data_IF_818958573147
#
_entry.id   IF_818958573147
#
_cell.length_a   1.000
_cell.length_b   1.000
_cell.length_c   1.000
_cell.angle_alpha   90.00
_cell.angle_beta   90.00
_cell.angle_gamma   90.00
#
_symmetry.space_group_name_H-M   'P 1'
#
loop_
_entity.id
_entity.type
_entity.pdbx_description
1 polymer ?
#
# COMPACT_ATOMS: atom_id res chain seq x y z
N UNK A 1 3.78 22.33 -0.33
CA UNK A 1 3.88 21.41 0.85
C UNK A 1 5.34 20.79 1.61
N UNK A 2 6.13 21.27 2.59
CA UNK A 2 6.95 20.36 2.96
C UNK A 2 6.74 19.55 3.32
N UNK A 3 7.54 18.28 3.73
CA UNK A 3 7.50 17.07 3.77
C UNK A 3 6.80 17.14 5.21
N UNK A 4 6.75 17.79 6.23
CA UNK A 4 6.61 17.73 7.77
C UNK A 4 4.82 17.97 7.51
N UNK A 5 4.45 19.16 6.49
CA UNK A 5 2.83 19.27 6.25
C UNK A 5 2.17 18.39 5.71
N UNK A 6 2.90 17.16 4.60
CA UNK A 6 2.27 16.26 4.31
C UNK A 6 2.43 14.98 5.18
N UNK A 7 2.90 14.88 5.77
CA UNK A 7 2.94 13.74 7.37
C UNK A 7 1.82 14.01 8.02
N UNK A 8 1.65 15.37 8.35
CA UNK A 8 0.61 16.25 9.30
C UNK A 8 -0.54 15.74 8.37
N UNK A 9 -0.77 15.83 7.47
CA UNK A 9 -1.98 15.53 6.54
C UNK A 9 -2.38 14.55 6.12
N UNK A 10 -1.23 14.00 6.34
CA UNK A 10 -1.88 11.84 6.15
C UNK A 10 -1.69 11.25 7.06
N UNK A 11 -1.40 11.43 8.74
CA UNK A 11 -1.86 10.88 9.74
C UNK A 11 -3.17 11.52 9.91
N UNK A 12 -3.76 12.73 9.66
CA UNK A 12 -4.73 13.29 10.05
C UNK A 12 -6.33 12.55 9.00
N UNK A 13 -5.66 12.51 8.15
CA UNK A 13 -6.31 11.74 6.96
C UNK A 13 -7.30 10.32 7.63
N UNK A 14 -5.97 9.47 7.82
CA UNK A 14 -6.45 7.92 8.04
C UNK A 14 -6.89 8.21 9.65
N UNK A 15 -6.19 8.52 10.26
CA UNK A 15 -7.05 8.83 11.73
C UNK A 15 -8.39 9.38 11.61
N UNK A 16 -8.41 9.87 10.68
CA UNK A 16 -10.05 10.24 10.62
C UNK A 16 -10.76 9.32 9.66
N UNK A 17 -10.24 8.13 9.33
CA UNK A 17 -10.93 7.62 8.40
C UNK A 17 -10.85 5.58 8.34
N UNK A 18 -10.23 5.55 9.78
CA UNK A 18 -9.93 4.51 10.17
C UNK A 18 -11.31 3.31 10.43
N UNK A 19 -12.82 3.59 11.03
CA UNK A 19 -13.59 2.86 11.14
C UNK A 19 -14.03 2.29 9.13
N UNK A 20 -14.15 3.23 8.44
CA UNK A 20 -14.50 3.27 6.85
C UNK A 20 -13.41 2.05 6.04
N UNK A 21 -11.98 2.32 6.77
CA UNK A 21 -11.03 1.58 5.91
C UNK A 21 -11.48 -0.07 6.71
N UNK A 22 -11.65 -0.36 8.41
CA UNK A 22 -11.72 -1.80 8.44
C UNK A 22 -12.89 -2.22 7.66
N UNK A 23 -13.99 -1.60 7.45
CA UNK A 23 -15.51 -1.91 7.00
C UNK A 23 -14.68 -2.34 5.48
N UNK A 24 -13.95 -1.49 4.70
CA UNK A 24 -13.86 -1.81 3.20
C UNK A 24 -12.86 -2.95 3.15
N UNK A 25 -11.68 -2.96 4.38
CA UNK A 25 -10.87 -4.12 4.21
C UNK A 25 -11.72 -5.18 4.63
N UNK A 26 -12.18 -4.79 5.75
CA UNK A 26 -13.20 -6.44 5.92
C UNK A 26 -14.03 -7.32 4.50
N UNK A 27 -15.28 -6.25 3.94
CA UNK A 27 -15.53 -6.78 2.69
C UNK A 27 -14.77 -6.89 1.69
N UNK A 28 -13.42 -6.79 1.20
CA UNK A 28 -12.53 -7.62 0.32
C UNK A 28 -11.57 -8.34 0.98
N UNK A 29 -11.49 -8.72 2.02
CA UNK A 29 -10.10 -9.14 2.63
C UNK A 29 -10.44 -10.96 2.25
N UNK A 30 -11.08 -11.51 1.61
CA UNK A 30 -11.32 -13.39 1.21
C UNK A 30 -11.10 -13.15 -0.41
N UNK A 31 -11.59 -11.98 -0.95
CA UNK A 31 -10.87 -11.74 -2.94
C UNK A 31 -9.45 -11.45 -2.83
N UNK A 32 -9.05 -10.47 -1.92
CA UNK A 32 -7.76 -10.22 -1.61
C UNK A 32 -6.17 -11.54 -1.41
N UNK A 33 -6.96 -11.93 -0.50
CA UNK A 33 -6.22 -13.49 0.22
C UNK A 33 -6.38 -14.05 -0.98
N UNK A 34 -6.94 -14.78 -1.94
CA UNK A 34 -7.64 -15.33 -3.09
C UNK A 34 -6.39 -14.95 -4.12
N UNK A 35 -6.04 -13.88 -4.03
CA UNK A 35 -4.85 -12.80 -5.22
C UNK A 35 -3.85 -13.19 -4.74
N UNK A 36 -3.68 -13.14 -3.66
CA UNK A 36 -2.29 -12.94 -3.27
C UNK A 36 -1.73 -14.57 -2.80
N UNK A 37 -2.53 -15.46 -2.44
CA UNK A 37 -2.48 -16.82 -2.63
C UNK A 37 -2.00 -17.04 -3.79
N UNK A 38 -2.77 -16.89 -4.91
CA UNK A 38 -2.60 -17.16 -6.29
C UNK A 38 -1.24 -16.62 -6.81
N UNK A 39 -0.70 -14.92 -6.41
CA UNK A 39 0.17 -14.11 -6.66
C UNK A 39 1.27 -14.59 -6.62
N UNK A 40 1.50 -15.10 -5.18
CA UNK A 40 2.37 -15.10 -3.78
C UNK A 40 3.35 -16.71 -3.95
N UNK A 41 1.79 -17.55 -4.19
CA UNK A 41 2.15 -18.97 -3.69
C UNK A 41 3.40 -19.21 -2.50
N UNK A 42 2.81 -18.34 -0.98
CA UNK A 42 3.27 -19.18 0.11
C UNK A 42 3.27 -20.78 0.39
N UNK A 43 4.40 -20.48 1.03
CA UNK A 43 4.51 -21.84 1.74
C UNK A 43 4.16 -21.90 2.52
N UNK A 44 3.87 -20.95 3.86
CA UNK A 44 3.22 -21.21 4.93
C UNK A 44 4.67 -20.84 6.25
N UNK A 45 5.68 -21.01 5.68
CA UNK A 45 6.78 -20.53 6.71
C UNK A 45 7.58 -19.15 6.73
N UNK A 46 7.07 -18.28 5.80
CA UNK A 46 7.56 -16.90 5.55
C UNK A 46 6.96 -15.91 6.99
N UNK A 47 8.15 -15.32 6.97
CA UNK A 47 8.02 -13.81 7.87
C UNK A 47 7.72 -13.13 6.92
N UNK A 48 6.70 -12.49 7.01
CA UNK A 48 6.20 -10.95 5.84
C UNK A 48 6.20 -9.51 6.89
N UNK A 49 6.97 -8.78 6.16
CA UNK A 49 6.90 -7.54 6.86
C UNK A 49 6.18 -6.39 5.62
N UNK A 50 4.67 -5.36 6.08
CA UNK A 50 3.48 -5.26 5.42
C UNK A 50 4.16 -4.03 5.87
N UNK A 51 4.54 -3.00 5.01
CA UNK A 51 4.74 -1.70 5.38
C UNK A 51 3.75 -0.51 4.66
N UNK A 52 3.09 0.17 5.50
CA UNK A 52 1.93 1.66 5.39
C UNK A 52 0.98 0.25 5.70
N UNK A 53 0.83 -0.03 6.45
CA UNK A 53 -0.17 -1.52 7.04
C UNK A 53 -1.58 -0.91 6.84
N UNK A 54 -1.91 0.02 6.88
CA UNK A 54 -3.16 0.87 7.52
C UNK A 54 -4.07 -0.06 8.54
N UNK A 55 -4.89 -0.34 8.63
CA UNK A 55 -5.49 -0.59 9.79
C UNK A 55 -5.06 -2.71 9.28
N UNK A 56 -4.49 -2.79 8.37
CA UNK A 56 -3.96 -4.04 8.57
C UNK A 56 -4.48 -4.85 7.00
N UNK A 57 -4.92 -4.60 5.89
CA UNK A 57 -6.16 -5.27 5.01
C UNK A 57 -4.82 -6.54 4.76
N UNK A 58 -3.87 -6.06 4.40
CA UNK A 58 -3.39 -7.08 3.40
C UNK A 58 -2.00 -7.86 4.35
N UNK A 59 -2.12 -7.25 5.64
CA UNK A 59 -1.47 -8.17 6.81
C UNK A 59 -2.81 -9.04 7.36
N UNK A 60 -3.58 -8.66 7.20
CA UNK A 60 -5.20 -10.33 7.92
C UNK A 60 -5.30 -10.76 6.37
N UNK A 61 -5.05 -10.32 5.25
CA UNK A 61 -5.11 -11.22 4.19
C UNK A 61 -4.27 -12.69 3.88
N UNK A 62 -3.25 -11.87 4.27
CA UNK A 62 -2.00 -12.79 3.97
C UNK A 62 -1.62 -13.78 5.47
N UNK A 63 -1.77 -13.41 6.36
CA UNK A 63 -1.63 -13.91 7.78
C UNK A 63 -1.51 -15.72 7.64
N UNK A 64 -3.20 -16.37 6.88
CA UNK A 64 -3.31 -17.21 7.23
C UNK A 64 -2.52 -18.40 6.25
N UNK A 65 -1.58 -17.66 5.58
CA UNK A 65 -0.93 -18.27 4.34
C UNK A 65 0.14 -18.63 5.09
N UNK A 66 0.81 -17.78 5.99
CA UNK A 66 1.87 -17.35 6.59
C UNK A 66 2.63 -17.73 7.93
N UNK A 67 3.77 -17.94 8.26
CA UNK A 67 4.00 -18.02 9.52
C UNK A 67 3.31 -16.80 10.93
N UNK A 68 4.24 -15.75 10.31
CA UNK A 68 3.84 -14.23 10.59
C UNK A 68 3.85 -13.36 10.03
N UNK A 69 3.50 -12.27 10.20
CA UNK A 69 3.36 -10.51 9.51
C UNK A 69 3.75 -9.66 10.38
N UNK A 70 4.62 -8.74 10.48
CA UNK A 70 4.75 -7.20 11.28
C UNK A 70 4.09 -6.57 9.83
N UNK A 71 2.85 -5.70 10.15
CA UNK A 71 2.54 -4.75 9.83
C UNK A 71 3.45 -3.25 10.75
N UNK A 72 3.05 -2.61 9.46
CA UNK A 72 3.93 -0.92 10.36
C UNK A 72 3.13 0.04 9.38
N UNK A 73 2.83 0.83 10.77
CA UNK A 73 2.70 2.24 10.26
C UNK A 73 3.03 3.31 11.03
N UNK A 74 2.68 4.41 10.21
CA UNK A 74 3.01 5.83 11.41
C UNK A 74 2.14 6.22 11.89
N UNK A 75 0.96 5.73 11.85
CA UNK A 75 -0.62 6.36 12.13
C UNK A 75 -1.06 5.77 13.30
N UNK A 76 -0.88 6.16 14.68
CA UNK A 76 -1.45 5.78 15.87
C UNK A 76 -2.98 4.69 16.03
N UNK A 77 -3.69 6.02 14.89
CA UNK A 77 -5.12 5.06 15.35
C UNK A 77 -5.29 3.78 14.20
N UNK A 78 -4.88 3.83 13.40
CA UNK A 78 -4.63 2.60 12.38
C UNK A 78 -4.32 1.83 12.95
N UNK A 79 -2.95 1.67 13.67
CA UNK A 79 -2.21 0.84 14.47
C UNK A 79 -3.19 -0.10 15.50
N UNK A 80 -3.91 1.15 16.34
CA UNK A 80 -4.97 0.67 17.49
C UNK A 80 -6.00 0.07 16.76
N UNK A 81 -6.57 0.47 15.88
CA UNK A 81 -7.49 -0.28 14.87
C UNK A 81 -6.74 -1.75 14.93
N UNK A 82 -6.03 -2.09 14.23
CA UNK A 82 -4.89 -3.05 13.42
C UNK A 82 -4.79 -4.24 14.93
N UNK A 83 -3.96 -3.75 15.81
CA UNK A 83 -3.56 -4.39 17.05
C UNK A 83 -5.11 -5.37 17.61
N UNK A 84 -6.08 -4.49 17.77
CA UNK A 84 -7.45 -4.79 18.27
C UNK A 84 -7.96 -5.99 17.43
N UNK A 85 -8.07 -5.72 15.97
CA UNK A 85 -8.02 -7.01 15.01
C UNK A 85 -7.67 -8.06 15.22
N UNK A 86 -6.31 -8.08 15.50
CA UNK A 86 -5.18 -9.16 15.67
C UNK A 86 -5.45 -9.80 17.17
N UNK A 87 -5.41 -9.44 18.04
CA UNK A 87 -5.61 -9.72 19.25
C UNK A 87 -6.69 -10.92 19.33
N UNK A 88 -7.93 -10.29 17.92
CA UNK A 88 -9.21 -11.49 17.93
C UNK A 88 -9.14 -12.45 17.19
N UNK A 89 -8.33 -12.34 16.03
CA UNK A 89 -8.85 -12.77 14.54
C UNK A 89 -7.27 -13.66 14.09
N UNK A 90 -5.79 -12.43 15.09
CA UNK A 90 -5.12 -13.17 14.26
C UNK A 90 -3.96 -12.93 14.86
N UNK A 91 -3.44 -13.98 15.87
CA UNK A 91 -2.56 -14.12 16.67
C UNK A 91 -1.17 -14.43 15.87
N UNK A 92 -0.76 -14.40 14.81
CA UNK A 92 0.60 -14.57 14.66
C UNK A 92 0.58 -12.80 13.31
N UNK A 93 0.05 -11.94 13.46
CA UNK A 93 0.19 -10.43 12.97
C UNK A 93 0.42 -9.48 14.03
N UNK A 94 1.27 -9.10 14.09
CA UNK A 94 2.15 -7.91 15.09
C UNK A 94 1.98 -6.27 14.17
N UNK A 95 1.48 -5.38 14.97
CA UNK A 95 1.82 -4.02 14.85
C UNK A 95 2.88 -3.17 15.21
N UNK A 96 3.63 -2.33 14.34
CA UNK A 96 4.98 -2.03 14.56
C UNK A 96 4.65 -0.59 14.57
N UNK A 97 4.38 0.81 14.98
CA UNK A 97 5.15 2.40 14.46
C UNK A 97 6.01 2.31 14.30
N UNK A 98 6.17 2.99 12.83
CA UNK A 98 7.77 3.23 12.09
C UNK A 98 7.39 4.11 10.59
N UNK A 99 8.05 4.54 10.69
CA UNK A 99 8.81 5.57 9.09
C UNK A 99 8.58 4.31 8.00
N UNK A 100 8.05 4.51 7.55
CA UNK A 100 8.39 3.43 5.97
C UNK A 100 9.45 3.70 5.12
N UNK A 101 10.11 4.90 4.89
CA UNK A 101 11.56 4.74 5.14
C UNK A 101 12.74 5.13 5.62
N UNK A 102 12.45 4.33 7.08
CA UNK A 102 13.72 4.05 8.37
C UNK A 102 12.79 3.50 8.90
N UNK A 103 12.83 1.75 8.80
CA UNK A 103 12.33 0.86 9.27
C UNK A 103 13.39 0.18 10.75
N UNK A 104 12.75 0.35 11.70
CA UNK A 104 13.48 -0.16 13.00
C UNK A 104 14.25 -2.00 12.94
N UNK A 105 14.38 -2.47 11.67
CA UNK A 105 14.44 -3.76 11.67
C UNK A 105 15.67 -4.28 11.26
N UNK A 106 16.56 -5.27 11.55
CA UNK A 106 18.27 -5.76 11.23
C UNK A 106 17.64 -6.43 9.59
N UNK A 107 19.25 -6.13 8.70
CA UNK A 107 19.06 -6.15 7.38
C UNK A 107 18.93 -7.86 7.42
N UNK A 108 17.50 -8.05 6.79
CA UNK A 108 17.50 -9.76 5.86
C UNK A 108 16.70 -10.31 7.09
N UNK A 109 16.12 -9.57 7.76
CA UNK A 109 14.67 -10.18 8.94
C UNK A 109 13.90 -10.84 8.25
N UNK A 110 13.21 -11.00 6.97
CA UNK A 110 12.19 -11.17 6.65
C UNK A 110 12.32 -12.00 4.75
N UNK A 111 11.13 -12.77 4.69
CA UNK A 111 11.49 -13.71 3.40
C UNK A 111 10.27 -12.81 2.74
N UNK A 112 9.68 -11.91 3.04
CA UNK A 112 8.93 -11.10 2.39
C UNK A 112 8.10 -9.51 2.87
N UNK A 113 8.81 -8.74 2.36
CA UNK A 113 8.55 -7.10 2.13
C UNK A 113 7.47 -7.26 1.13
N UNK A 114 6.22 -6.34 1.90
CA UNK A 114 5.19 -5.85 1.02
C UNK A 114 5.41 -4.02 1.15
N UNK A 115 4.38 -3.45 -0.03
CA UNK A 115 3.59 -2.51 -0.15
C UNK A 115 2.59 -2.12 -0.54
N UNK A 116 1.82 -1.87 0.03
CA UNK A 116 -0.10 -2.93 -0.83
C UNK A 116 -0.23 -0.91 -0.43
N UNK A 117 -0.75 -0.57 -1.90
CA UNK A 117 -1.55 0.56 -1.81
C UNK A 117 -0.74 2.15 -1.08
N UNK A 118 0.92 2.10 -0.90
CA UNK A 118 1.39 3.09 -0.16
C UNK A 118 2.26 3.53 -0.68
N UNK A 119 3.01 3.61 -2.06
CA UNK A 119 3.59 4.55 -2.44
C UNK A 119 3.58 5.56 -2.97
N UNK A 120 2.09 5.70 -3.44
CA UNK A 120 1.13 7.11 -3.67
C UNK A 120 0.91 8.16 -2.76
N UNK A 121 1.23 7.54 -1.13
CA UNK A 121 0.78 8.42 -0.35
C UNK A 121 2.58 8.94 0.74
N UNK A 122 3.52 8.45 -0.34
CA UNK A 122 5.05 8.96 0.19
C UNK A 122 5.80 10.10 -0.34
N UNK A 123 6.23 10.56 0.05
CA UNK A 123 7.24 11.84 -0.63
C UNK A 123 8.33 11.44 -1.45
N UNK A 124 8.76 10.10 -0.71
CA UNK A 124 10.04 9.66 -1.54
C UNK A 124 9.91 8.02 -1.33
N UNK A 125 9.27 7.63 -2.34
CA UNK A 125 9.05 5.97 -2.53
C UNK A 125 10.13 5.28 -2.50
N UNK A 126 11.29 5.68 -2.57
CA UNK A 126 12.81 5.87 -3.41
C UNK A 126 13.51 4.77 -2.44
N UNK A 127 12.86 5.52 -0.97
CA UNK A 127 13.28 5.33 0.45
C UNK A 127 12.72 3.67 1.08
N UNK A 128 11.38 3.99 0.54
CA UNK A 128 10.44 3.23 1.22
C UNK A 128 10.78 1.63 0.04
N UNK A 129 10.92 1.64 -0.56
CA UNK A 129 11.49 0.35 -1.56
C UNK A 129 13.04 0.34 -1.26
N UNK A 130 14.02 0.80 -1.07
CA UNK A 130 15.42 0.59 -0.49
C UNK A 130 15.10 0.05 0.71
N UNK A 131 14.17 0.23 1.59
CA UNK A 131 13.84 -0.38 3.20
C UNK A 131 13.57 -1.86 2.62
N UNK A 132 12.54 -1.54 1.71
CA UNK A 132 11.93 -2.85 1.84
C UNK A 132 13.05 -4.20 1.35
N UNK A 133 13.46 -3.44 0.32
CA UNK A 133 14.95 -4.28 -0.57
C UNK A 133 15.85 -4.83 0.82
N UNK A 134 16.45 -3.65 1.42
CA UNK A 134 17.31 -3.77 2.93
C UNK A 134 16.62 -5.07 4.18
N UNK A 135 15.36 -4.68 4.14
CA UNK A 135 14.68 -6.18 5.03
C UNK A 135 14.56 -7.43 4.56
N UNK A 136 14.90 -7.34 3.51
CA UNK A 136 14.76 -9.09 3.12
C UNK A 136 15.67 -9.85 3.10
N UNK A 137 15.94 -11.05 3.34
CA UNK A 137 17.26 -11.83 3.11
C UNK A 137 17.31 -12.40 1.62
N UNK A 138 18.58 -13.31 1.24
CA UNK A 138 18.93 -13.26 0.21
C UNK A 138 18.29 -14.16 -0.91
N UNK A 139 17.02 -14.61 -0.36
CA UNK A 139 16.21 -15.54 -1.38
C UNK A 139 14.54 -14.49 -0.74
N UNK A 140 14.92 -13.67 -0.30
CA UNK A 140 13.71 -12.99 0.55
C UNK A 140 12.89 -12.37 -1.30
N UNK A 141 11.54 -12.18 -0.91
CA UNK A 141 10.75 -11.24 -1.92
C UNK A 141 10.57 -9.91 -1.70
N UNK A 142 10.08 -8.82 -2.60
CA UNK A 142 9.46 -7.99 -2.87
C UNK A 142 8.28 -7.67 -3.43
N UNK A 143 7.07 -7.44 -2.64
CA UNK A 143 6.09 -7.06 -3.51
C UNK A 143 5.78 -5.80 -3.32
N UNK A 144 5.06 -5.37 -4.48
CA UNK A 144 4.45 -3.76 -4.48
C UNK A 144 3.06 -3.88 -5.10
N UNK A 145 2.44 -3.66 -4.68
CA UNK A 145 0.85 -3.27 -5.05
C UNK A 145 0.28 -2.05 -5.20
N UNK A 146 0.04 -1.20 -6.48
CA UNK A 146 0.03 0.00 -6.03
C UNK A 146 -1.03 0.13 -7.43
N UNK A 147 -1.99 1.52 -7.06
CA UNK A 147 -2.17 2.46 -8.45
C UNK A 147 -1.36 3.33 -9.83
N UNK A 148 -1.52 2.31 -10.42
CA UNK A 148 -0.12 2.88 -11.19
C UNK A 148 -0.60 4.26 -12.30
N UNK A 149 0.18 5.27 -12.54
CA UNK A 149 -0.23 6.22 -13.30
C UNK A 149 -0.76 5.57 -14.72
N UNK A 150 -1.34 6.25 -15.39
CA UNK A 150 -1.88 5.89 -17.59
C UNK A 150 -1.17 6.37 -18.03
N UNK A 151 -0.80 5.85 -19.34
CA UNK A 151 0.89 5.93 -19.85
C UNK A 151 0.24 7.41 -20.44
N UNK A 152 -0.38 7.78 -20.81
CA UNK A 152 -0.41 9.40 -21.27
C UNK A 152 -0.18 10.10 -20.22
N UNK A 153 0.52 10.99 -20.10
CA UNK A 153 1.07 11.76 -19.23
C UNK A 153 -0.61 13.03 -18.83
N UNK A 154 -0.68 13.17 -20.05
CA UNK A 154 -1.57 14.26 -19.33
C UNK A 154 -3.18 14.00 -18.68
N UNK A 155 -3.33 12.64 -19.08
CA UNK A 155 -4.44 11.42 -18.36
C UNK A 155 -4.27 11.41 -16.71
N UNK A 156 -2.33 10.96 -16.71
CA UNK A 156 -2.22 10.67 -15.56
C UNK A 156 -2.00 12.08 -14.98
N UNK A 157 -1.85 13.14 -15.01
CA UNK A 157 -2.11 14.82 -15.02
C UNK A 157 -3.34 14.74 -13.96
N UNK A 158 -4.31 14.69 -15.21
CA UNK A 158 -5.56 15.04 -14.42
C UNK A 158 -6.07 14.04 -13.85
N UNK A 159 -5.84 12.86 -13.41
CA UNK A 159 -6.26 11.54 -12.35
C UNK A 159 -5.28 12.04 -11.35
N UNK A 160 -3.88 12.59 -10.85
CA UNK A 160 -3.65 12.93 -10.22
C UNK A 160 -4.27 14.29 -9.48
N UNK A 161 -4.78 15.21 -10.01
CA UNK A 161 -5.37 16.64 -9.44
C UNK A 161 -7.01 15.97 -9.10
N UNK A 162 -7.10 14.69 -9.38
CA UNK A 162 -8.44 14.43 -8.96
C UNK A 162 -8.26 13.54 -7.60
N UNK A 163 -6.92 12.91 -7.46
CA UNK A 163 -7.00 12.20 -6.52
C UNK A 163 -6.22 13.24 -5.02
N UNK A 164 -5.69 14.07 -5.55
CA UNK A 164 -5.32 14.99 -4.40
C UNK A 164 -6.27 15.80 -4.13
N UNK A 165 -7.40 15.78 -4.87
CA UNK A 165 -8.65 16.91 -4.44
C UNK A 165 -9.37 16.24 -3.44
N UNK A 166 -9.38 14.67 -3.79
CA UNK A 166 -10.20 13.79 -3.10
C UNK A 166 -9.78 13.06 -1.49
N UNK A 167 -7.88 13.28 -1.46
CA UNK A 167 -6.98 12.68 -0.54
C UNK A 167 -6.10 13.82 -0.63
N UNK A 168 -5.87 14.44 0.63
CA UNK A 168 -4.69 15.28 0.67
C UNK A 168 -3.48 14.51 1.32
N UNK A 169 -3.47 13.65 1.51
CA UNK A 169 -2.42 12.50 1.91
C UNK A 169 -1.57 11.73 0.60
N UNK A 170 -2.57 11.97 -0.90
CA UNK A 170 -2.40 11.60 -1.90
C UNK A 170 -1.00 12.75 -2.87
N UNK A 171 -0.04 11.82 -2.86
CA UNK A 171 1.72 12.57 -3.30
C UNK A 171 1.29 12.53 -4.99
N UNK A 172 1.54 11.16 -5.65
CA UNK A 172 1.85 11.17 -6.84
C UNK A 172 1.32 9.48 -6.95
N UNK A 173 0.49 9.87 -8.54
CA UNK A 173 0.40 7.99 -9.25
C UNK A 173 2.13 7.91 -9.69
N UNK A 174 2.56 6.24 -9.63
CA UNK A 174 3.67 6.23 -9.93
C UNK A 174 3.65 5.74 -10.89
N UNK A 175 4.40 5.81 -12.72
CA UNK A 175 4.13 5.15 -14.12
C UNK A 175 4.63 3.58 -13.77
N UNK A 176 4.15 2.56 -14.21
CA UNK A 176 4.77 1.05 -14.42
C UNK A 176 6.11 0.70 -14.52
N UNK A 177 6.60 1.61 -15.30
CA UNK A 177 8.62 2.15 -15.52
C UNK A 177 8.92 2.71 -14.51
N UNK A 178 8.51 3.58 -13.63
CA UNK A 178 9.08 4.10 -12.38
C UNK A 178 9.50 2.72 -11.35
N UNK A 179 8.05 2.54 -10.92
CA UNK A 179 8.08 1.28 -10.51
C UNK A 179 9.13 -0.21 -10.30
N UNK A 180 9.19 -0.26 -11.77
CA UNK A 180 9.93 -1.46 -12.35
C UNK A 180 11.80 -0.95 -11.96
N UNK A 181 11.80 0.10 -12.35
CA UNK A 181 13.21 1.25 -12.35
C UNK A 181 13.74 1.26 -10.60
N UNK A 182 12.80 1.76 -9.34
CA UNK A 182 13.07 1.49 -7.95
C UNK A 182 13.52 0.19 -7.78
N UNK A 183 12.67 -0.73 -8.28
CA UNK A 183 12.90 -2.33 -8.13
C UNK A 183 14.48 -2.55 -8.45
N UNK A 184 14.79 -2.02 -9.89
CA UNK A 184 15.89 -2.96 -10.70
C UNK A 184 17.04 -1.93 -9.81
N UNK A 185 16.95 -0.55 -9.58
CA UNK A 185 17.84 -0.03 -8.91
C UNK A 185 18.50 -0.22 -7.62
N UNK A 186 17.36 -1.42 -7.39
CA UNK A 186 17.70 -1.78 -5.51
C UNK A 186 18.01 -3.23 -5.60
N UNK A 187 18.83 -4.05 -7.04
CA UNK A 187 19.18 -4.72 -7.23
C UNK A 187 18.16 -6.23 -7.46
N UNK A 188 16.89 -5.67 -7.50
CA UNK A 188 15.86 -6.78 -7.49
C UNK A 188 15.00 -6.86 -8.83
N UNK A 189 15.25 -8.44 -9.14
CA UNK A 189 14.76 -8.96 -10.64
C UNK A 189 12.95 -9.07 -10.53
N UNK A 190 12.56 -8.50 -11.27
CA UNK A 190 11.00 -8.93 -11.26
C UNK A 190 10.98 -10.40 -12.11
N UNK A 191 10.15 -10.94 -10.95
CA UNK A 191 9.70 -12.51 -11.27
C UNK A 191 8.55 -12.52 -11.88
N UNK A 192 7.55 -11.71 -11.15
CA UNK A 192 6.04 -11.92 -11.74
C UNK A 192 5.65 -10.39 -11.67
N UNK A 193 4.25 -9.71 -12.74
CA UNK A 193 4.22 -8.84 -12.72
C UNK A 193 2.77 -8.68 -13.47
N UNK A 194 1.19 -8.49 -12.58
CA UNK A 194 0.15 -8.89 -13.48
C UNK A 194 -1.09 -7.25 -13.09
N UNK A 195 -1.84 -6.69 -14.27
CA UNK A 195 -2.33 -5.66 -14.13
C UNK A 195 -3.47 -6.10 -13.88
N UNK A 196 -4.56 -5.06 -12.96
CA UNK A 196 -6.12 -5.82 -13.32
C UNK A 196 -6.65 -4.19 -13.01
N UNK A 197 -7.80 -3.98 -13.69
CA UNK A 197 -8.57 -3.05 -13.90
C UNK A 197 -9.50 -3.07 -13.17
N UNK A 198 -9.61 -1.64 -12.35
CA UNK A 198 -10.75 -1.59 -10.97
C UNK A 198 -11.58 -0.65 -10.56
N UNK A 199 -12.82 -1.02 -12.14
CA UNK A 199 -13.77 0.49 -11.83
C UNK A 199 -14.11 0.80 -10.27
N UNK A 200 -14.32 1.71 -10.11
CA UNK A 200 -14.88 2.62 -8.64
C UNK A 200 -15.90 3.43 -8.81
N UNK A 201 -16.92 3.40 -8.23
CA UNK A 201 -17.88 4.47 -8.11
C UNK A 201 -17.60 5.46 -6.93
N UNK A 202 -17.59 7.00 -8.16
CA UNK A 202 -17.11 7.68 -7.19
C UNK A 202 -17.47 8.17 -6.24
N UNK A 203 -18.41 8.19 -6.13
CA UNK A 203 -19.05 8.25 -4.43
C UNK A 203 -18.74 7.83 -3.70
N UNK A 204 -18.72 6.38 -3.69
CA UNK A 204 -18.27 5.76 -2.32
C UNK A 204 -16.56 5.80 -2.18
N UNK A 205 -16.08 5.76 -3.44
CA UNK A 205 -14.49 6.53 -3.25
C UNK A 205 -14.37 7.35 -2.51
N UNK A 206 -15.04 8.77 -2.89
CA UNK A 206 -14.81 9.89 -2.14
C UNK A 206 -15.15 9.53 -0.69
N UNK A 207 -16.07 8.70 0.08
CA UNK A 207 -16.32 8.49 1.10
C UNK A 207 -15.61 7.84 1.90
N UNK A 208 -14.66 6.81 1.23
CA UNK A 208 -13.73 6.28 1.94
C UNK A 208 -12.47 7.25 1.96
N UNK A 209 -12.40 7.85 1.47
CA UNK A 209 -11.33 9.59 1.81
C UNK A 209 -11.87 9.82 2.82
N UNK A 210 -12.88 9.92 3.27
CA UNK A 210 -13.88 11.11 4.04
C UNK A 210 -13.92 12.52 3.38
N UNK A 211 -13.82 12.77 2.11
CA UNK A 211 -13.70 13.81 1.26
C UNK A 211 -15.51 14.21 1.21
N UNK A 212 -15.67 15.35 1.94
CA UNK A 212 -16.88 16.06 2.05
C UNK A 212 -16.85 17.83 2.01
N UNK A 213 -18.33 18.55 2.59
CA UNK A 213 -18.24 19.69 1.77
C UNK A 213 -17.67 20.24 0.57
N UNK A 214 -16.82 21.33 0.49
CA UNK A 214 -16.40 22.08 -0.38
C UNK A 214 -15.36 21.21 -0.97
N UNK A 215 -14.42 20.38 -0.28
CA UNK A 215 -13.49 19.39 -0.85
C UNK A 215 -14.53 18.50 -1.94
N UNK A 216 -14.97 17.67 -2.08
CA UNK A 216 -16.14 16.83 -2.11
C UNK A 216 -16.80 17.50 -3.52
N UNK A 217 -17.61 18.90 -3.54
CA UNK A 217 -17.79 19.27 -4.48
C UNK A 217 -16.73 19.29 -5.22
N UNK A 218 -15.31 20.01 -4.99
CA UNK A 218 -14.36 20.45 -5.77
C UNK A 218 -13.50 18.92 -6.67
N UNK A 219 -13.93 18.14 -6.01
CA UNK A 219 -13.45 16.20 -6.03
C UNK A 219 -14.37 16.10 -7.61
N UNK A 220 -15.87 15.81 -6.96
CA UNK A 220 -16.37 15.94 -8.33
C UNK A 220 -16.53 16.09 -9.51
N UNK A 221 -16.14 17.84 -9.54
CA UNK A 221 -15.96 18.76 -10.55
C UNK A 221 -14.72 18.28 -11.45
N UNK A 222 -14.32 17.83 -11.33
CA UNK A 222 -13.12 17.02 -11.59
C UNK A 222 -12.79 15.88 -12.08
N UNK A 223 -13.59 14.74 -11.27
CA UNK A 223 -13.90 13.50 -11.55
C UNK A 223 -13.73 12.80 -12.77
N UNK A 224 -13.11 11.40 -13.20
CA UNK A 224 -13.38 10.84 -14.97
C UNK A 224 -15.04 10.49 -14.36
N UNK A 225 -15.63 11.05 -15.54
CA UNK A 225 -16.79 10.38 -16.06
C UNK A 225 -17.09 8.54 -15.78
N UNK A 226 -16.00 7.84 -16.16
CA UNK A 226 -15.88 6.74 -15.55
C UNK A 226 -14.55 5.75 -15.22
N UNK A 227 -14.80 6.55 -13.71
CA UNK A 227 -13.35 5.82 -12.95
C UNK A 227 -12.83 4.34 -13.18
N UNK A 228 -11.84 4.00 -13.92
CA UNK A 228 -11.38 2.82 -13.56
C UNK A 228 -9.97 3.03 -13.35
N UNK A 229 -9.43 2.61 -12.15
CA UNK A 229 -8.18 2.70 -11.46
C UNK A 229 -7.40 1.52 -12.51
N UNK A 230 -6.03 1.66 -12.92
CA UNK A 230 -4.78 0.48 -13.23
C UNK A 230 -4.64 0.45 -11.47
N UNK A 231 -4.09 -0.63 -11.12
CA UNK A 231 -3.47 -1.44 -9.78
C UNK A 231 -2.47 -2.33 -10.02
N UNK A 232 -1.33 -2.29 -10.33
CA UNK A 232 -0.30 -3.11 -10.58
C UNK A 232 0.26 -3.69 -9.66
N UNK A 233 0.83 -5.27 -9.68
CA UNK A 233 0.96 -5.98 -8.91
C UNK A 233 2.48 -6.43 -9.30
N UNK A 234 3.79 -6.46 -8.61
CA UNK A 234 5.00 -6.54 -8.89
C UNK A 234 5.41 -7.53 -7.77
N UNK A 235 6.19 -8.27 -8.18
CA UNK A 235 7.18 -9.53 -7.33
C UNK A 235 8.31 -10.01 -7.67
N UNK A 236 8.97 -9.05 -7.22
CA UNK A 236 10.73 -9.17 -7.23
C UNK A 236 11.46 -9.50 -6.46
N UNK A 237 12.29 -10.30 -6.87
CA UNK A 237 13.62 -11.08 -5.68
C UNK A 237 14.70 -10.66 -5.90
N UNK A 238 15.95 -10.76 -4.89
CA UNK A 238 17.17 -10.42 -4.96
C UNK A 238 17.76 -11.91 -6.37
N UNK A 239 18.96 -10.96 -7.12
CA UNK A 239 20.00 -12.22 -8.06
C UNK A 239 20.30 -12.74 -7.00
N UNK A 240 20.41 -14.39 -7.84
CA UNK A 240 21.38 -15.33 -7.32
C UNK A 240 22.78 -14.98 -7.10
N UNK A 241 23.81 -14.72 -6.73
CA UNK A 241 24.87 -14.76 -6.63
C UNK A 241 25.32 -15.89 -6.83
#
# INVERSE_FOLDING_TARGET
MSDAEHADATQARFAASVERMVEHEQSRREELRAQVRRFLEPTGDERVLDVGAGTGGFAFAVAPLVKEVVAVDVVPEVLAAGRARAEQEFPNVTFVEADAASLPFQDGGFDLAAAVRTLHHVSRPELVVAELCRSIGMRGRVLVIDQIAPVDPLVGFELDRFERARDPSHTRLLPDTDIRSLLDANGLVLRRSEQYQEARDVDGYLDLAGCAGDERERALSIAPENYTATIGWYLAARQPV
#
